data_IF_520226673028
#
_entry.id   IF_520226673028
#
_cell.length_a   1.000
_cell.length_b   1.000
_cell.length_c   1.000
_cell.angle_alpha   90.00
_cell.angle_beta   90.00
_cell.angle_gamma   90.00
#
_symmetry.space_group_name_H-M   'P 1'
#
loop_
_entity.id
_entity.type
_entity.pdbx_description
1 polymer ?
#
# COMPACT_ATOMS: atom_id res chain seq x y z
N UNK A 1 -7.11 16.58 -16.10
CA UNK A 1 -8.40 16.90 -17.06
C UNK A 1 -8.30 17.83 -18.11
N UNK A 2 -7.80 17.90 -19.06
CA UNK A 2 -7.28 19.18 -19.66
C UNK A 2 -8.32 19.52 -20.89
N UNK A 3 -9.29 19.17 -21.11
CA UNK A 3 -10.12 19.84 -22.23
C UNK A 3 -11.65 20.37 -21.89
N UNK A 4 -11.98 20.30 -20.56
CA UNK A 4 -13.24 20.93 -20.25
C UNK A 4 -12.96 21.89 -18.88
N UNK A 5 -13.56 22.96 -18.77
CA UNK A 5 -13.63 23.44 -17.39
C UNK A 5 -14.63 22.88 -16.38
N UNK A 6 -14.34 23.27 -15.18
CA UNK A 6 -15.74 22.75 -14.06
C UNK A 6 -16.83 23.17 -14.25
N UNK A 7 -16.91 23.99 -14.87
CA UNK A 7 -18.32 24.85 -15.21
C UNK A 7 -18.67 24.19 -16.59
N UNK A 8 -18.05 24.33 -17.65
CA UNK A 8 -18.68 23.09 -18.70
C UNK A 8 -19.00 21.48 -18.54
N UNK A 9 -18.27 21.25 -17.72
CA UNK A 9 -18.26 19.91 -17.04
C UNK A 9 -19.92 19.57 -16.65
N UNK A 10 -20.09 20.13 -15.77
CA UNK A 10 -21.63 20.55 -14.76
C UNK A 10 -22.62 20.51 -16.23
N UNK A 11 -22.38 21.78 -16.89
CA UNK A 11 -23.40 21.83 -17.61
C UNK A 11 -23.81 20.45 -18.86
N UNK A 12 -22.75 19.76 -18.99
CA UNK A 12 -22.99 18.61 -19.77
C UNK A 12 -23.27 17.43 -19.11
N UNK A 13 -23.53 17.09 -18.34
CA UNK A 13 -23.00 15.93 -17.30
C UNK A 13 -24.41 16.31 -15.89
N UNK A 14 -25.49 15.91 -15.53
CA UNK A 14 -26.56 15.72 -14.33
C UNK A 14 -25.55 16.07 -12.94
N UNK A 15 -24.69 16.70 -12.96
CA UNK A 15 -24.07 17.55 -11.60
C UNK A 15 -23.44 18.88 -11.69
N UNK A 16 -23.53 19.02 -10.38
CA UNK A 16 -23.31 20.37 -9.99
C UNK A 16 -21.84 20.45 -10.02
N UNK A 17 -21.34 21.76 -10.31
CA UNK A 17 -20.12 21.92 -10.48
C UNK A 17 -18.89 22.10 -8.89
N UNK A 18 -20.28 22.81 -7.90
CA UNK A 18 -19.94 22.16 -5.84
C UNK A 18 -19.71 20.64 -5.85
N UNK A 19 -20.53 19.53 -6.61
CA UNK A 19 -20.27 18.45 -6.39
C UNK A 19 -18.94 17.45 -6.90
N UNK A 20 -19.01 18.34 -8.43
CA UNK A 20 -17.09 18.10 -9.41
C UNK A 20 -15.78 18.33 -8.17
N UNK A 21 -16.13 19.98 -7.29
CA UNK A 21 -14.93 19.58 -6.76
C UNK A 21 -14.96 18.92 -5.56
N UNK A 22 -16.25 18.42 -5.15
CA UNK A 22 -15.99 17.92 -3.80
C UNK A 22 -15.07 16.49 -4.33
N UNK A 23 -15.83 15.70 -5.29
CA UNK A 23 -14.72 14.64 -5.64
C UNK A 23 -13.45 14.63 -5.91
N UNK A 24 -13.02 15.88 -7.15
CA UNK A 24 -11.90 16.32 -7.08
C UNK A 24 -10.66 16.40 -5.59
N UNK A 25 -11.23 16.94 -4.75
CA UNK A 25 -10.70 17.41 -3.54
C UNK A 25 -10.74 15.49 -3.14
N UNK A 26 -11.56 15.01 -3.03
CA UNK A 26 -11.80 13.04 -2.28
C UNK A 26 -12.92 13.40 -1.17
N UNK A 27 -13.19 14.67 -1.32
CA UNK A 27 -14.56 14.77 -0.28
C UNK A 27 -15.37 14.00 -0.07
N UNK A 28 -16.05 13.65 -1.73
CA UNK A 28 -17.08 12.64 -2.08
C UNK A 28 -16.30 11.36 -3.01
N UNK A 29 -17.18 10.57 -3.08
CA UNK A 29 -16.70 9.34 -4.23
C UNK A 29 -17.75 9.96 -5.53
N UNK A 30 -17.16 9.63 -6.78
CA UNK A 30 -17.75 9.65 -7.77
C UNK A 30 -18.84 8.27 -7.72
N UNK A 31 -20.12 8.58 -8.09
CA UNK A 31 -21.10 7.31 -8.32
C UNK A 31 -20.91 6.76 -9.83
N UNK A 32 -21.15 5.19 -9.56
CA UNK A 32 -21.03 5.09 -11.10
C UNK A 32 -21.85 5.79 -12.38
N UNK A 33 -23.25 6.21 -11.95
CA UNK A 33 -23.73 6.80 -13.04
C UNK A 33 -23.52 8.30 -13.57
N UNK A 34 -22.16 8.59 -12.28
CA UNK A 34 -21.84 10.02 -12.78
C UNK A 34 -20.39 9.77 -13.42
N UNK A 35 -19.53 8.83 -13.44
CA UNK A 35 -18.65 8.29 -14.08
C UNK A 35 -18.88 8.21 -15.62
N UNK A 36 -20.08 7.42 -15.71
CA UNK A 36 -20.75 6.99 -17.05
C UNK A 36 -20.60 8.09 -17.91
N UNK A 37 -21.97 9.18 -16.80
CA UNK A 37 -22.33 10.59 -17.78
C UNK A 37 -20.96 11.31 -18.08
N UNK A 38 -20.28 11.06 -17.45
CA UNK A 38 -18.69 11.76 -17.89
C UNK A 38 -17.95 11.10 -18.85
N UNK A 39 -17.45 9.80 -18.69
CA UNK A 39 -17.08 9.62 -19.72
C UNK A 39 -17.76 9.26 -21.35
N UNK A 40 -19.18 9.76 -21.43
CA UNK A 40 -19.71 10.13 -22.86
C UNK A 40 -19.57 11.53 -22.96
N UNK A 41 -19.58 12.16 -21.96
CA UNK A 41 -19.39 13.63 -22.47
C UNK A 41 -17.86 14.01 -23.25
N UNK A 42 -16.60 13.26 -22.44
CA UNK A 42 -15.32 13.54 -22.61
C UNK A 42 -14.97 12.18 -23.37
N UNK A 43 -15.68 11.45 -24.77
CA UNK A 43 -15.05 10.71 -25.43
C UNK A 43 -14.69 9.77 -25.39
N UNK A 44 -14.37 9.13 -23.71
CA UNK A 44 -13.26 8.43 -23.33
C UNK A 44 -13.93 7.15 -21.90
N UNK A 45 -13.30 5.75 -22.47
CA UNK A 45 -13.88 4.94 -21.98
C UNK A 45 -14.04 4.95 -20.40
N UNK A 46 -15.08 4.75 -20.06
CA UNK A 46 -15.12 4.35 -18.17
C UNK A 46 -13.65 3.86 -17.35
N UNK A 47 -13.14 2.87 -18.14
CA UNK A 47 -11.62 2.37 -17.79
C UNK A 47 -10.41 3.21 -17.63
N UNK A 48 -10.70 5.03 -18.62
CA UNK A 48 -9.47 5.51 -18.83
C UNK A 48 -9.95 6.61 -17.47
N UNK A 49 -11.13 6.54 -17.09
CA UNK A 49 -11.64 7.52 -16.17
C UNK A 49 -11.05 7.10 -14.87
N UNK A 50 -11.34 5.90 -14.38
CA UNK A 50 -11.27 5.36 -13.57
C UNK A 50 -9.86 4.71 -13.25
N UNK A 51 -9.57 4.84 -14.63
CA UNK A 51 -7.86 4.03 -14.34
C UNK A 51 -8.07 2.77 -14.08
N UNK A 52 -9.24 1.80 -14.49
CA UNK A 52 -9.77 0.62 -13.98
C UNK A 52 -9.49 -0.55 -15.39
N UNK A 53 -9.13 -1.71 -15.76
CA UNK A 53 -8.63 -2.45 -15.30
C UNK A 53 -7.02 -1.48 -14.98
N UNK A 54 -6.39 -0.82 -13.93
CA UNK A 54 -5.08 -0.31 -13.55
C UNK A 54 -3.74 -0.87 -14.56
N UNK A 55 -4.14 -0.63 -15.85
CA UNK A 55 -2.96 -0.70 -16.44
C UNK A 55 -1.84 -0.15 -16.46
N UNK A 56 -0.85 -0.41 -16.03
CA UNK A 56 0.93 0.41 -15.66
C UNK A 56 0.83 1.08 -16.89
N UNK A 57 1.71 2.38 -16.83
CA UNK A 57 2.01 3.48 -18.28
C UNK A 57 3.66 2.97 -18.48
N UNK A 58 4.08 1.77 -17.37
CA UNK A 58 5.07 1.05 -18.71
C UNK A 58 5.56 -0.13 -17.65
N UNK A 59 6.10 -1.01 -18.47
CA UNK A 59 6.33 -2.39 -17.73
C UNK A 59 7.32 -2.10 -16.08
N UNK A 60 7.69 -1.07 -16.25
CA UNK A 60 8.25 -0.87 -14.62
C UNK A 60 7.37 -0.95 -13.66
N UNK A 61 5.97 -0.06 -13.96
CA UNK A 61 5.03 0.54 -13.26
C UNK A 61 4.48 -1.19 -12.69
N UNK A 62 4.49 -1.86 -13.34
CA UNK A 62 3.85 -3.34 -13.16
C UNK A 62 4.57 -3.99 -12.54
N UNK A 63 5.95 -3.92 -12.52
CA UNK A 63 6.99 -4.72 -11.61
C UNK A 63 6.98 -4.22 -10.32
N UNK A 64 6.96 -2.70 -9.87
CA UNK A 64 7.23 -2.47 -8.46
C UNK A 64 5.97 -3.02 -7.97
N UNK A 65 3.99 -2.97 -8.79
CA UNK A 65 3.19 -3.32 -8.36
C UNK A 65 3.13 -5.06 -7.75
N UNK A 66 3.80 -5.48 -8.31
CA UNK A 66 4.07 -7.11 -8.35
C UNK A 66 4.89 -7.11 -7.10
N UNK A 67 5.82 -6.41 -7.03
CA UNK A 67 6.46 -6.71 -5.55
C UNK A 67 5.15 -6.27 -3.98
N UNK A 68 4.09 -6.21 -4.61
CA UNK A 68 3.26 -5.60 -3.10
C UNK A 68 2.39 -6.91 -2.65
N UNK A 69 1.74 -8.03 -3.75
CA UNK A 69 0.53 -8.80 -3.15
C UNK A 69 1.88 -9.84 -2.11
N UNK A 70 3.15 -10.20 -2.35
CA UNK A 70 3.53 -10.89 -1.30
C UNK A 70 4.15 -10.52 -0.43
N UNK A 71 4.32 -9.24 -0.60
CA UNK A 71 4.72 -8.48 0.84
C UNK A 71 3.46 -8.23 1.89
N UNK A 72 2.45 -8.01 1.42
CA UNK A 72 1.35 -7.99 2.28
C UNK A 72 0.71 -9.17 2.48
N UNK A 73 0.82 -10.52 1.66
CA UNK A 73 1.10 -11.76 2.80
C UNK A 73 1.63 -11.67 3.99
N UNK A 74 3.25 -11.69 3.34
CA UNK A 74 3.88 -11.94 4.85
C UNK A 74 3.74 -10.99 6.54
N UNK A 75 3.44 -9.64 5.85
CA UNK A 75 2.68 -8.70 6.79
C UNK A 75 1.67 -9.14 7.69
N UNK A 76 0.49 -9.61 6.72
CA UNK A 76 -0.66 -10.29 7.68
C UNK A 76 -0.43 -11.50 8.02
N UNK A 77 0.48 -12.51 7.76
CA UNK A 77 1.19 -14.07 8.36
C UNK A 77 1.98 -13.26 10.05
N UNK A 78 2.33 -12.17 9.94
CA UNK A 78 3.16 -11.77 10.94
C UNK A 78 3.80 -12.54 12.36
N UNK A 79 2.31 -13.27 12.75
CA UNK A 79 2.21 -13.52 13.85
C UNK A 79 1.83 -15.26 13.60
N UNK A 80 1.68 -15.92 12.08
CA UNK A 80 1.15 -16.94 11.84
C UNK A 80 2.16 -17.96 11.68
N UNK A 81 2.16 -19.33 12.23
CA UNK A 81 3.30 -20.13 11.76
C UNK A 81 3.35 -20.00 10.49
N UNK A 82 4.63 -19.95 9.72
CA UNK A 82 4.42 -20.47 8.40
C UNK A 82 3.84 -21.48 7.31
N UNK A 83 3.04 -21.69 6.77
CA UNK A 83 2.70 -22.98 6.29
C UNK A 83 4.05 -24.14 5.91
N UNK A 84 4.03 -24.94 6.27
CA UNK A 84 4.68 -25.99 6.12
C UNK A 84 5.85 -26.21 4.73
N UNK A 85 6.83 -25.80 4.65
CA UNK A 85 7.27 -25.30 3.51
C UNK A 85 8.09 -27.36 2.72
N UNK A 86 7.57 -27.91 3.90
CA UNK A 86 8.58 -29.31 4.26
C UNK A 86 9.60 -29.08 3.78
N UNK A 87 10.67 -28.60 4.01
CA UNK A 87 11.57 -27.76 3.94
C UNK A 87 12.92 -27.94 5.31
N UNK A 88 14.35 -27.96 5.30
CA UNK A 88 14.87 -27.28 6.66
C UNK A 88 14.78 -26.56 6.89
N UNK A 89 14.51 -25.88 8.27
CA UNK A 89 14.69 -24.59 8.77
C UNK A 89 16.13 -23.92 8.22
N UNK A 90 16.29 -22.51 7.75
CA UNK A 90 17.33 -21.73 7.37
C UNK A 90 18.14 -21.09 8.82
N UNK A 91 19.80 -21.76 8.39
CA UNK A 91 20.59 -21.32 9.11
C UNK A 91 20.40 -20.10 9.86
N UNK A 92 20.55 -19.81 11.07
CA UNK A 92 20.33 -18.05 12.08
C UNK A 92 21.96 -17.43 10.91
N UNK A 93 22.75 -18.02 10.78
CA UNK A 93 23.57 -17.26 9.49
C UNK A 93 23.42 -17.04 8.94
N UNK A 94 22.76 -17.16 7.74
CA UNK A 94 22.22 -17.36 6.81
C UNK A 94 20.83 -16.11 6.61
N UNK A 95 20.19 -16.67 7.67
CA UNK A 95 18.91 -15.16 7.31
C UNK A 95 19.57 -13.82 8.31
N UNK A 96 20.87 -14.03 9.17
CA UNK A 96 21.59 -12.48 9.86
C UNK A 96 21.82 -12.01 8.28
N UNK A 97 22.89 -12.96 7.55
CA UNK A 97 23.59 -11.95 6.09
C UNK A 97 22.47 -11.33 5.32
N UNK A 98 21.01 -12.43 5.13
CA UNK A 98 19.92 -11.64 4.35
C UNK A 98 19.54 -10.27 4.95
N UNK A 99 19.38 -10.35 5.96
CA UNK A 99 18.38 -8.99 7.01
C UNK A 99 20.11 -7.77 6.67
N UNK A 100 20.99 -8.27 7.28
CA UNK A 100 22.03 -6.94 6.42
C UNK A 100 21.90 -6.75 4.86
N UNK A 101 21.91 -7.42 4.48
CA UNK A 101 21.78 -6.88 2.85
C UNK A 101 20.62 -6.66 2.70
N UNK A 102 19.71 -6.83 2.89
CA UNK A 102 18.52 -6.03 2.90
C UNK A 102 18.15 -4.52 3.86
N UNK A 103 19.02 -4.77 5.12
CA UNK A 103 19.41 -2.96 5.44
C UNK A 103 20.20 -2.56 5.01
N UNK A 104 20.84 -2.81 4.27
CA UNK A 104 22.24 -2.14 3.37
C UNK A 104 21.03 -1.60 1.71
N UNK A 105 20.17 -2.14 1.68
CA UNK A 105 19.20 -1.91 0.42
C UNK A 105 18.29 -1.08 0.84
N UNK A 106 17.97 -0.96 2.19
CA UNK A 106 17.08 0.11 2.73
C UNK A 106 17.79 1.36 2.82
N UNK A 107 18.71 1.02 3.73
CA UNK A 107 19.84 2.56 3.51
C UNK A 107 20.37 3.34 2.38
N UNK A 108 20.55 2.23 1.21
CA UNK A 108 21.10 2.98 -0.26
C UNK A 108 19.70 3.04 -0.53
N UNK A 109 18.56 3.39 -0.30
CA UNK A 109 17.19 3.84 -0.89
C UNK A 109 17.04 2.71 -2.11
N UNK A 110 16.99 1.69 -2.30
CA UNK A 110 17.24 0.73 -3.19
C UNK A 110 16.22 -0.06 -3.58
N UNK A 111 14.85 0.52 -3.35
CA UNK A 111 13.68 0.65 -2.81
C UNK A 111 12.84 -0.72 -4.15
N UNK A 112 13.60 -1.10 -4.93
CA UNK A 112 12.75 -2.27 -5.88
C UNK A 112 13.80 -3.29 -5.48
N UNK A 113 14.60 -3.42 -5.34
CA UNK A 113 15.88 -4.80 -4.52
C UNK A 113 15.41 -5.57 -3.18
N UNK A 114 15.20 -3.97 -2.62
CA UNK A 114 14.77 -4.60 -1.27
C UNK A 114 13.24 -4.99 -1.55
N UNK A 115 12.35 -4.41 -1.93
CA UNK A 115 10.67 -5.13 -2.60
C UNK A 115 10.91 -6.67 -2.74
N UNK A 116 11.76 -6.63 -3.40
CA UNK A 116 11.61 -8.26 -3.67
C UNK A 116 12.74 -8.85 -2.51
N UNK A 117 13.22 -8.56 -1.93
CA UNK A 117 14.46 -9.27 -0.82
C UNK A 117 13.23 -9.82 0.39
N UNK A 118 12.18 -8.74 0.48
CA UNK A 118 11.52 -8.60 1.81
C UNK A 118 10.94 -9.87 2.27
N UNK A 119 9.95 -10.68 1.14
CA UNK A 119 9.35 -11.69 1.56
C UNK A 119 9.73 -12.80 2.03
N UNK A 120 11.40 -13.21 1.43
CA UNK A 120 11.80 -14.04 1.78
C UNK A 120 12.24 -13.86 3.30
N UNK A 121 13.05 -13.22 3.65
CA UNK A 121 13.45 -12.59 5.20
C UNK A 121 12.69 -12.50 5.86
N UNK A 122 11.29 -12.36 5.54
CA UNK A 122 10.11 -12.18 6.64
C UNK A 122 9.93 -13.37 6.92
N UNK A 123 10.12 -14.20 5.77
CA UNK A 123 9.54 -15.25 5.92
C UNK A 123 10.49 -16.34 7.21
N UNK A 124 11.73 -16.60 6.49
CA UNK A 124 12.42 -17.25 7.17
C UNK A 124 12.84 -16.50 8.83
N UNK A 125 12.61 -15.11 9.22
CA UNK A 125 12.39 -14.83 10.69
C UNK A 125 11.43 -15.62 11.20
N UNK A 126 9.80 -15.40 10.77
CA UNK A 126 8.98 -16.25 11.14
C UNK A 126 9.12 -17.86 11.50
N UNK A 127 10.04 -18.14 10.20
CA UNK A 127 10.22 -19.56 10.41
C UNK A 127 11.11 -19.91 11.35
N UNK A 128 12.25 -19.43 11.67
CA UNK A 128 13.15 -19.24 13.09
C UNK A 128 12.60 -19.24 14.55
N UNK A 129 11.77 -17.89 14.73
CA UNK A 129 10.78 -18.04 15.36
C UNK A 129 9.97 -18.53 16.12
N UNK A 130 9.30 -19.28 15.21
CA UNK A 130 8.01 -20.72 15.45
C UNK A 130 8.93 -21.66 15.54
N UNK A 131 10.27 -21.79 15.51
CA UNK A 131 10.70 -23.25 15.65
C UNK A 131 11.50 -23.47 17.06
N UNK A 132 11.70 -22.01 17.65
CA UNK A 132 12.44 -21.87 19.04
C UNK A 132 11.21 -22.51 20.07
N UNK A 133 12.03 -23.09 20.84
CA UNK A 133 11.05 -23.97 22.24
C UNK A 133 10.05 -23.20 23.10
N UNK A 134 10.22 -22.12 23.30
CA UNK A 134 9.47 -21.15 24.09
C UNK A 134 8.53 -20.42 22.89
N UNK A 135 8.30 -20.69 21.83
CA UNK A 135 6.98 -20.21 21.01
C UNK A 135 5.41 -20.37 21.05
N UNK A 136 5.48 -21.21 22.13
CA UNK A 136 4.34 -21.58 22.96
C UNK A 136 3.67 -20.59 23.56
N UNK A 137 3.80 -19.91 24.25
CA UNK A 137 3.74 -18.37 25.19
C UNK A 137 2.87 -17.41 24.71
N UNK A 138 3.21 -17.78 23.22
CA UNK A 138 2.44 -16.26 22.36
C UNK A 138 0.82 -16.39 22.59
N UNK A 139 0.33 -17.52 22.64
CA UNK A 139 -1.26 -17.82 22.01
C UNK A 139 -1.92 -17.73 23.55
N UNK A 140 -1.20 -18.17 24.60
CA UNK A 140 -1.48 -17.89 25.97
C UNK A 140 -1.89 -16.42 26.84
N UNK A 141 -1.07 -15.72 25.89
CA UNK A 141 -1.10 -14.31 26.10
C UNK A 141 -1.78 -13.46 25.23
N UNK A 142 -2.99 -14.08 24.63
CA UNK A 142 -3.55 -13.22 23.42
C UNK A 142 -5.17 -13.68 23.96
N UNK A 143 -6.05 -13.00 24.39
CA UNK A 143 -7.46 -12.83 24.32
C UNK A 143 -7.98 -12.96 23.11
N UNK A 144 -8.67 -14.36 22.42
CA UNK A 144 -9.68 -14.48 21.10
C UNK A 144 -10.41 -12.99 20.80
N UNK A 145 -10.13 -12.29 21.03
CA UNK A 145 -10.96 -11.38 20.63
C UNK A 145 -10.01 -9.79 20.46
N UNK A 146 -10.20 -9.23 19.33
CA UNK A 146 -9.74 -7.48 19.24
C UNK A 146 -8.24 -7.06 18.93
N UNK A 147 -7.94 -6.74 17.72
CA UNK A 147 -7.00 -5.73 16.97
C UNK A 147 -6.36 -5.33 18.40
N UNK A 148 -5.03 -5.12 18.80
CA UNK A 148 -4.21 -5.22 19.45
C UNK A 148 -4.89 -3.02 20.18
N UNK A 149 -5.18 -2.67 20.89
CA UNK A 149 -5.45 -0.99 21.09
C UNK A 149 -4.73 0.01 21.47
N UNK A 150 -3.00 -0.84 21.48
CA UNK A 150 -1.99 0.34 21.42
C UNK A 150 -1.85 0.32 19.65
N UNK A 151 -1.80 -0.34 18.82
CA UNK A 151 -1.54 -0.85 17.40
C UNK A 151 -2.21 0.39 17.35
N UNK A 152 -1.04 1.88 16.44
CA UNK A 152 -1.21 3.07 16.04
C UNK A 152 -0.79 2.79 14.97
N UNK A 153 -1.49 2.87 13.87
CA UNK A 153 -1.62 3.15 12.32
C UNK A 153 -0.91 4.67 12.41
N UNK A 154 -0.30 4.71 11.71
CA UNK A 154 0.58 5.77 11.06
C UNK A 154 -0.79 7.69 10.74
N UNK A 155 -1.50 7.46 11.09
CA UNK A 155 -3.23 8.49 11.10
C UNK A 155 -3.02 9.26 11.90
N UNK A 156 -1.63 10.07 12.25
CA UNK A 156 -1.49 11.29 13.21
C UNK A 156 -1.13 12.31 12.68
N UNK A 157 -0.45 12.26 11.44
CA UNK A 157 0.15 13.27 10.68
C UNK A 157 -0.31 14.04 9.51
N UNK A 158 -1.41 13.40 9.07
CA UNK A 158 -2.64 13.88 7.89
C UNK A 158 -3.77 14.11 8.54
N UNK A 159 -3.72 15.57 9.37
CA UNK A 159 -5.49 16.68 9.01
C UNK A 159 -5.50 17.36 7.46
N UNK A 160 -6.56 16.87 6.91
CA UNK A 160 -6.32 17.46 5.58
C UNK A 160 -6.82 19.04 6.07
N UNK A 161 -5.76 20.00 5.73
CA UNK A 161 -5.97 21.77 6.36
C UNK A 161 -4.44 22.37 6.81
N UNK A 162 -3.01 21.22 6.99
CA UNK A 162 -2.21 22.16 7.35
C UNK A 162 -1.24 21.69 6.54
N UNK A 163 -0.92 22.95 5.18
CA UNK A 163 0.43 23.12 4.13
C UNK A 163 1.47 23.20 5.53
N UNK A 164 2.66 22.19 4.97
CA UNK A 164 3.91 22.04 6.08
C UNK A 164 4.35 23.57 5.57
N UNK A 165 4.71 24.35 6.49
CA UNK A 165 5.63 25.64 6.11
C UNK A 165 7.04 25.13 5.59
N UNK A 166 7.80 25.81 5.01
CA UNK A 166 8.80 26.06 4.57
C UNK A 166 9.81 26.37 6.21
N UNK A 167 10.50 25.06 6.28
CA UNK A 167 12.09 25.43 7.11
C UNK A 167 12.94 26.14 5.96
N UNK A 168 12.70 27.49 6.35
CA UNK A 168 13.38 28.49 5.97
C UNK A 168 15.41 28.18 6.27
N UNK A 169 15.56 28.02 4.45
CA UNK A 169 17.19 28.25 4.80
C UNK A 169 17.41 29.44 5.57
N UNK A 170 18.19 29.28 6.26
CA UNK A 170 18.72 30.09 7.15
C UNK A 170 20.34 30.20 7.15
N UNK A 171 21.12 30.84 5.95
CA UNK A 171 22.04 32.01 6.04
C UNK A 171 23.44 30.86 6.73
#
# INVERSE_FOLDING_TARGET
MRAFTQQALAERVPCSSSMIRKIEQGDRPATPSLLAAVARVVHVAITDLTGQPYRSQTEGDDRVRDLIPPRRREVSAYNMAPADSGGPLPELSQVRERVEAANKLAHNMVIFKLGQALPSVLYDLRALVHALPDGGRREQAMPTTGIDPRWKPWSRHYRAGEKPGNPGVDS
#
